data_IF_173372735078
#
_entry.id   IF_173372735078
#
_cell.length_a   1.000
_cell.length_b   1.000
_cell.length_c   1.000
_cell.angle_alpha   90.00
_cell.angle_beta   90.00
_cell.angle_gamma   90.00
#
_symmetry.space_group_name_H-M   'P 1'
#
loop_
_entity.id
_entity.type
_entity.pdbx_description
1 polymer ?
#
# COMPACT_ATOMS: atom_id res chain seq x y z
N UNK A 1 7.86 -5.85 2.41
CA UNK A 1 8.41 -4.69 2.82
C UNK A 1 7.54 -3.25 2.85
N UNK A 2 7.72 -2.82 4.24
CA UNK A 2 6.38 -1.43 4.25
C UNK A 2 7.22 -0.50 4.71
N UNK A 3 7.07 0.54 3.96
CA UNK A 3 7.58 2.30 4.50
C UNK A 3 6.39 3.07 4.72
N UNK A 4 7.34 3.78 5.59
CA UNK A 4 6.17 4.86 6.26
C UNK A 4 6.94 6.49 6.11
N UNK A 5 6.11 7.19 5.80
CA UNK A 5 6.66 8.84 5.77
C UNK A 5 5.72 9.71 6.70
N UNK A 6 5.91 10.71 7.11
CA UNK A 6 4.76 11.61 7.08
C UNK A 6 5.37 12.63 6.61
N UNK A 7 3.75 13.63 6.35
CA UNK A 7 3.70 14.53 5.27
C UNK A 7 3.47 15.54 5.87
N UNK A 8 3.39 16.79 5.29
CA UNK A 8 3.20 18.10 5.39
C UNK A 8 1.66 18.47 6.12
N UNK A 9 0.55 17.77 5.54
CA UNK A 9 -0.38 18.26 6.11
C UNK A 9 -0.52 16.99 7.48
N UNK A 10 0.07 16.43 8.33
CA UNK A 10 -0.06 15.26 9.45
C UNK A 10 -0.72 14.28 8.77
N UNK A 11 -0.47 13.77 7.60
CA UNK A 11 -0.82 12.46 7.31
C UNK A 11 0.10 11.55 7.23
N UNK A 12 0.10 10.19 7.12
CA UNK A 12 0.96 9.00 6.90
C UNK A 12 0.85 8.32 5.81
N UNK A 13 1.44 8.52 4.90
CA UNK A 13 2.17 7.85 3.54
C UNK A 13 2.56 6.34 3.51
N UNK A 14 2.04 5.45 3.45
CA UNK A 14 2.29 4.40 4.11
C UNK A 14 2.50 3.37 2.05
N UNK A 15 3.67 3.00 1.94
CA UNK A 15 3.68 2.53 0.99
C UNK A 15 3.93 0.66 0.90
N UNK A 16 3.37 -0.47 0.21
CA UNK A 16 3.21 -1.80 1.05
C UNK A 16 3.71 -2.45 -0.05
N UNK A 17 4.91 -3.29 -0.12
CA UNK A 17 5.33 -4.34 -1.40
C UNK A 17 5.33 -5.49 -0.99
N UNK A 18 4.20 -6.48 -1.61
CA UNK A 18 4.13 -7.52 -1.46
C UNK A 18 3.79 -8.77 -2.39
N UNK A 19 3.27 -9.92 -2.55
CA UNK A 19 2.83 -10.84 -3.06
C UNK A 19 1.78 -11.47 -2.47
N UNK A 20 0.93 -11.43 -3.67
CA UNK A 20 -0.47 -12.18 -3.22
C UNK A 20 -0.77 -13.41 -3.97
N UNK A 21 -1.32 -14.06 -3.84
CA UNK A 21 -1.97 -15.12 -4.60
C UNK A 21 -3.62 -15.44 -4.43
N UNK A 22 -4.56 -15.58 -5.23
CA UNK A 22 -5.92 -15.76 -5.17
C UNK A 22 -6.22 -17.23 -5.90
N UNK A 23 -6.75 -17.54 -5.17
CA UNK A 23 -7.62 -19.09 -5.27
C UNK A 23 -6.46 -20.04 -5.64
N UNK A 24 -5.76 -20.85 -7.19
CA UNK A 24 -4.93 -21.50 -7.70
C UNK A 24 -4.00 -20.59 -8.58
N UNK A 25 -4.52 -19.52 -8.73
CA UNK A 25 -3.42 -18.57 -9.78
C UNK A 25 -1.98 -18.21 -8.38
N UNK A 26 -1.00 -18.76 -9.70
CA UNK A 26 0.57 -18.23 -9.73
C UNK A 26 0.63 -17.16 -8.24
N UNK A 27 1.24 -16.85 -7.82
CA UNK A 27 1.79 -15.65 -6.36
C UNK A 27 1.77 -14.31 -7.32
N UNK A 28 1.34 -13.50 -7.18
CA UNK A 28 1.84 -12.26 -8.14
C UNK A 28 2.38 -10.95 -6.98
N UNK A 29 3.21 -10.19 -7.63
CA UNK A 29 3.79 -8.88 -7.06
C UNK A 29 2.60 -8.16 -7.01
N UNK A 30 2.27 -7.18 -5.98
CA UNK A 30 1.54 -6.25 -5.81
C UNK A 30 2.48 -4.79 -5.19
N UNK A 31 2.12 -3.63 -5.28
CA UNK A 31 2.36 -2.72 -4.56
C UNK A 31 0.74 -1.63 -4.29
N UNK A 32 0.74 -1.83 -3.07
CA UNK A 32 -0.44 -0.46 -2.22
C UNK A 32 0.41 0.45 -1.77
N UNK A 33 -0.58 1.55 -1.79
CA UNK A 33 0.16 3.00 -0.95
C UNK A 33 -1.29 3.72 -0.43
N UNK A 34 -1.21 3.46 0.78
CA UNK A 34 -2.64 4.41 1.09
C UNK A 34 -2.04 5.69 2.41
N UNK A 35 -2.75 6.36 1.93
CA UNK A 35 -2.58 8.08 3.04
C UNK A 35 -3.59 7.54 4.46
N UNK A 36 -3.53 7.77 5.73
CA UNK A 36 -4.10 7.73 6.86
C UNK A 36 -3.76 9.52 7.23
N UNK A 37 -4.91 10.21 7.26
CA UNK A 37 -4.97 11.45 8.09
C UNK A 37 -6.14 11.05 9.71
N UNK A 38 -5.53 10.99 10.40
CA UNK A 38 -5.85 11.15 11.69
C UNK A 38 -7.25 12.74 11.90
N UNK A 39 -8.51 12.05 12.53
CA UNK A 39 -9.65 12.99 12.44
C UNK A 39 -10.13 12.65 14.24
N UNK A 40 -10.53 13.39 15.50
CA UNK A 40 -11.35 13.11 16.30
C UNK A 40 -10.28 11.76 17.27
N UNK A 41 -9.11 11.70 17.40
CA UNK A 41 -8.30 10.96 17.95
C UNK A 41 -8.28 9.77 17.45
N UNK A 42 -9.26 9.66 15.61
CA UNK A 42 -9.00 8.51 15.05
C UNK A 42 -7.97 8.32 13.31
N UNK A 43 -7.47 7.43 13.23
CA UNK A 43 -7.18 7.40 11.86
C UNK A 43 -7.90 6.82 10.88
N UNK A 44 -8.35 7.75 9.62
CA UNK A 44 -9.18 7.49 8.61
C UNK A 44 -8.26 6.80 6.98
N UNK A 45 -8.68 6.17 6.11
CA UNK A 45 -7.31 5.97 5.11
C UNK A 45 -8.65 7.05 4.09
N UNK A 46 -7.31 8.11 3.43
CA UNK A 46 -8.24 8.98 2.49
C UNK A 46 -8.00 8.85 1.04
N UNK A 47 -7.09 7.81 0.83
CA UNK A 47 -6.64 7.39 0.01
C UNK A 47 -5.83 6.26 -0.18
N UNK A 48 -6.29 5.07 -1.23
CA UNK A 48 -5.88 3.81 -1.40
C UNK A 48 -5.99 3.67 -3.00
N UNK A 49 -4.44 3.40 -3.26
CA UNK A 49 -4.00 2.88 -4.60
C UNK A 49 -3.29 1.86 -4.54
N UNK A 50 -3.98 0.44 -5.49
CA UNK A 50 -3.53 -1.04 -5.66
C UNK A 50 -3.09 -1.14 -6.47
N UNK A 51 -1.71 -1.26 -7.32
CA UNK A 51 -1.54 -1.70 -8.20
C UNK A 51 -0.76 -3.36 -8.27
N UNK A 52 -1.08 -4.09 -9.23
CA UNK A 52 -0.67 -5.64 -9.54
C UNK A 52 0.22 -5.48 -10.25
N UNK A 53 1.40 -6.34 -9.91
CA UNK A 53 2.82 -6.41 -10.44
C UNK A 53 2.25 -7.53 -11.65
N UNK A 54 1.66 -7.11 -12.90
CA UNK A 54 1.51 -7.93 -14.12
C UNK A 54 2.60 -8.27 -14.73
N UNK A 55 3.93 -7.74 -14.62
CA UNK A 55 5.53 -8.07 -15.28
C UNK A 55 6.37 -8.56 -14.36
N UNK A 56 6.81 -10.06 -14.11
CA UNK A 56 7.43 -10.72 -13.32
C UNK A 56 9.23 -10.10 -13.78
N UNK A 57 9.63 -8.89 -13.07
CA UNK A 57 10.47 -8.28 -13.42
C UNK A 57 11.36 -8.51 -12.04
N UNK A 58 12.44 -9.23 -12.24
CA UNK A 58 13.69 -9.85 -11.27
C UNK A 58 13.76 -8.88 -10.65
N UNK A 59 13.53 -8.38 -9.97
CA UNK A 59 14.55 -7.35 -8.78
C UNK A 59 15.36 -7.25 -7.99
#
# INVERSE_FOLDING_TARGET
EQDFQPTVDSCVLIMVFGQLQADEDRPMAFHQVFMLKSQNCAWACTNDVFRLGVHNIPV
#
